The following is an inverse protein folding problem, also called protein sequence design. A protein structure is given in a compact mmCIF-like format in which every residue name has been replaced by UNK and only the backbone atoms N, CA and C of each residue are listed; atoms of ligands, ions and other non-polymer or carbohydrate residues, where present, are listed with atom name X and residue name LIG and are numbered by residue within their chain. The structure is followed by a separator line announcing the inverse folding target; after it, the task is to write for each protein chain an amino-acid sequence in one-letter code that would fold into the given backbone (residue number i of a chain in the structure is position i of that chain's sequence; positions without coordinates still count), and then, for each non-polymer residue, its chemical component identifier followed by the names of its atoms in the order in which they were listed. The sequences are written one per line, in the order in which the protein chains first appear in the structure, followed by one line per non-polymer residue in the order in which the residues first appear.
data_IF_115307263217
#
_entry.id   IF_115307263217
#
_cell.length_a   1.000
_cell.length_b   1.000
_cell.length_c   1.000
_cell.angle_alpha   90.00
_cell.angle_beta   90.00
_cell.angle_gamma   90.00
#
_symmetry.space_group_name_H-M   'P 1'
#
loop_
_entity.id
_entity.type
_entity.pdbx_description
1 polymer ?
#
# COMPACT_ATOMS: atom_id res chain seq x y z
N UNK A 1 18.21 8.95 5.50
CA UNK A 1 18.74 8.17 4.15
C UNK A 1 18.00 6.57 4.23
N UNK A 2 17.23 6.08 3.23
CA UNK A 2 16.11 5.10 3.61
C UNK A 2 17.24 3.63 3.11
N UNK A 3 16.98 2.97 3.97
CA UNK A 3 17.46 1.36 3.50
C UNK A 3 16.74 1.09 3.68
N UNK A 4 17.40 -0.30 2.25
CA UNK A 4 16.66 -0.97 1.80
C UNK A 4 16.55 -2.40 2.25
N UNK A 5 15.58 -3.21 2.56
CA UNK A 5 15.74 -4.67 3.19
C UNK A 5 14.74 -5.25 1.96
N UNK A 6 14.82 -6.56 2.17
CA UNK A 6 13.91 -7.49 1.19
C UNK A 6 12.84 -7.74 1.50
N UNK A 7 11.54 -8.59 0.92
CA UNK A 7 10.38 -8.67 1.15
C UNK A 7 10.14 -10.65 1.27
N UNK A 8 9.15 -10.46 2.22
CA UNK A 8 9.09 -11.91 2.32
C UNK A 8 7.76 -12.76 1.11
N UNK A 9 7.37 -13.73 1.15
CA UNK A 9 6.32 -14.11 0.38
C UNK A 9 5.59 -13.56 -0.02
N UNK A 10 4.41 -13.19 1.06
CA UNK A 10 3.49 -11.67 0.74
C UNK A 10 3.86 -10.65 0.18
N UNK A 11 4.66 -10.75 -0.43
CA UNK A 11 5.70 -9.32 -1.30
C UNK A 11 5.72 -7.94 -0.13
N UNK A 12 5.65 -8.74 1.16
CA UNK A 12 5.92 -7.15 1.72
C UNK A 12 6.84 -7.00 2.53
N UNK A 13 7.32 -6.26 3.51
CA UNK A 13 8.57 -5.81 4.22
C UNK A 13 8.82 -7.25 5.01
N UNK A 14 10.23 -8.27 5.17
CA UNK A 14 10.46 -8.98 5.68
C UNK A 14 10.52 -8.72 7.12
N UNK A 15 10.52 -8.67 7.89
CA UNK A 15 10.38 -8.39 9.67
C UNK A 15 11.65 -9.05 9.96
N UNK A 16 12.28 -10.53 9.44
CA UNK A 16 13.84 -10.94 10.03
C UNK A 16 14.59 -9.94 9.26
N UNK A 17 14.39 -9.89 8.19
CA UNK A 17 15.24 -8.78 7.59
C UNK A 17 15.41 -7.36 7.96
N UNK A 18 14.21 -6.60 8.40
CA UNK A 18 14.48 -5.72 9.57
C UNK A 18 14.76 -5.42 10.20
N UNK A 19 14.86 -6.75 11.20
CA UNK A 19 15.63 -6.47 12.31
C UNK A 19 16.81 -6.64 12.32
N UNK A 20 17.18 -7.03 11.28
CA UNK A 20 19.09 -7.38 11.29
C UNK A 20 19.64 -5.73 10.54
N UNK A 21 18.71 -5.16 10.04
CA UNK A 21 18.51 -3.80 9.49
C UNK A 21 19.21 -2.68 10.85
N UNK A 22 18.48 -2.89 11.98
CA UNK A 22 18.42 -1.82 12.82
C UNK A 22 19.56 -1.34 12.99
N UNK A 23 20.07 -0.54 13.17
CA UNK A 23 20.77 0.12 14.02
C UNK A 23 20.79 1.14 14.82
N UNK A 24 21.43 1.89 15.95
CA UNK A 24 21.50 2.86 16.52
C UNK A 24 21.38 4.10 15.69
N UNK A 25 21.28 4.62 14.70
CA UNK A 25 20.64 5.31 13.50
C UNK A 25 19.25 5.72 13.43
N UNK A 26 18.79 4.15 13.32
CA UNK A 26 17.69 4.11 12.68
C UNK A 26 16.70 4.60 13.70
N UNK A 27 15.64 5.55 13.00
CA UNK A 27 14.24 6.26 13.46
C UNK A 27 12.97 5.69 13.22
N UNK A 28 13.04 5.27 11.73
CA UNK A 28 11.55 4.76 11.63
C UNK A 28 11.79 3.22 10.72
N UNK A 29 10.51 2.79 10.54
CA UNK A 29 10.15 1.87 9.74
C UNK A 29 9.47 2.39 8.86
N UNK A 30 9.66 2.60 7.65
CA UNK A 30 8.27 2.74 6.59
C UNK A 30 7.65 1.09 5.93
N UNK A 31 6.47 0.67 6.02
CA UNK A 31 5.64 -0.80 5.98
C UNK A 31 4.82 -0.03 4.58
N UNK A 32 4.79 -0.63 3.82
CA UNK A 32 4.06 -0.91 2.54
C UNK A 32 3.29 -2.06 2.86
N UNK A 33 1.49 -1.81 2.86
CA UNK A 33 0.53 -2.98 3.16
C UNK A 33 -0.10 -3.21 1.23
N UNK A 34 0.92 -3.84 0.76
CA UNK A 34 0.89 -3.93 -0.80
C UNK A 34 -0.03 -5.00 -1.47
N UNK A 35 -0.65 -4.19 -2.31
CA UNK A 35 -2.40 -5.18 -2.80
C UNK A 35 -3.24 -5.73 -2.16
N UNK A 36 -3.57 -4.85 -1.15
CA UNK A 36 -4.58 -5.37 0.20
C UNK A 36 -4.10 -6.14 0.92
N UNK A 37 -2.92 -6.78 0.66
CA UNK A 37 -2.51 -7.70 1.93
C UNK A 37 -1.79 -6.88 3.13
N UNK A 38 -1.81 -6.55 4.00
CA UNK A 38 -1.11 -6.63 5.32
C UNK A 38 -0.35 -7.19 5.87
N UNK A 39 1.11 -6.06 5.89
CA UNK A 39 2.25 -6.69 6.22
C UNK A 39 1.78 -6.97 8.06
N UNK A 40 3.38 -7.55 8.29
CA UNK A 40 3.24 -8.47 9.74
C UNK A 40 3.22 -6.83 10.59
N UNK A 41 2.08 -6.17 11.03
CA UNK A 41 2.27 -5.22 11.12
C UNK A 41 2.32 -4.55 12.94
N UNK A 42 1.82 -6.01 13.45
CA UNK A 42 1.88 -6.28 15.20
C UNK A 42 3.60 -6.28 15.35
N UNK A 43 4.25 -7.15 14.55
CA UNK A 43 5.89 -7.42 14.95
C UNK A 43 6.05 -5.76 14.15
N UNK A 44 6.29 -5.08 13.49
CA UNK A 44 6.80 -4.60 12.81
C UNK A 44 6.34 -3.24 14.31
N UNK A 45 5.26 -3.04 14.56
CA UNK A 45 5.05 -1.98 15.78
C UNK A 45 6.18 -2.56 17.30
N UNK A 46 5.82 -3.50 17.48
CA UNK A 46 6.40 -4.33 19.08
C UNK A 46 8.09 -4.25 18.22
N UNK A 47 8.97 -4.33 17.37
CA UNK A 47 10.17 -3.73 17.04
C UNK A 47 10.35 -2.19 17.04
N UNK A 48 9.74 -1.52 16.59
CA UNK A 48 9.53 0.02 16.72
C UNK A 48 9.66 0.47 18.14
N UNK A 49 8.18 -0.01 19.20
CA UNK A 49 7.88 0.36 20.61
C UNK A 49 10.04 -0.38 21.20
N UNK A 50 10.47 -1.45 20.82
CA UNK A 50 11.05 -2.04 21.59
C UNK A 50 12.45 -1.00 21.30
N UNK A 51 12.54 -0.45 20.29
CA UNK A 51 13.74 0.48 19.77
C UNK A 51 13.47 2.02 19.44
N UNK A 52 12.47 2.00 20.50
CA UNK A 52 12.09 3.71 20.30
C UNK A 52 11.96 4.48 18.75
N UNK A 53 11.82 3.53 18.15
CA UNK A 53 11.28 4.35 16.55
C UNK A 53 10.29 4.64 16.42
N UNK A 54 9.34 4.58 14.79
CA UNK A 54 8.24 5.21 14.52
C UNK A 54 7.88 4.12 13.64
N UNK A 55 6.64 3.72 13.39
CA UNK A 55 6.33 2.86 12.60
C UNK A 55 5.24 3.77 11.52
N UNK A 56 5.33 3.68 10.27
CA UNK A 56 4.77 4.67 9.47
C UNK A 56 4.06 3.46 8.50
N UNK A 57 3.08 3.30 7.70
CA UNK A 57 2.28 2.29 6.97
C UNK A 57 2.03 3.02 5.82
N UNK A 58 2.11 2.76 4.58
CA UNK A 58 1.54 3.27 3.45
C UNK A 58 0.58 2.22 3.22
N UNK A 59 -0.55 2.42 3.27
CA UNK A 59 -1.80 1.89 3.17
C UNK A 59 -2.54 2.37 1.70
N UNK A 60 -2.01 3.04 1.00
CA UNK A 60 -2.87 3.60 -0.31
C UNK A 60 -3.63 1.91 -0.74
N UNK A 61 -3.05 0.96 -1.00
CA UNK A 61 -3.66 -0.30 -2.01
C UNK A 61 -4.37 -0.89 -1.26
N UNK A 62 -4.35 -0.56 0.38
CA UNK A 62 -4.79 -1.51 1.59
C UNK A 62 -6.31 -0.87 2.58
N UNK A 63 -7.38 -0.53 1.78
CA UNK A 63 -8.36 -0.06 2.55
C UNK A 63 -8.97 -1.08 2.94
N UNK A 64 -9.45 -0.62 4.19
CA UNK A 64 -10.40 -2.02 4.84
C UNK A 64 -9.50 -3.28 5.06
N UNK A 65 -8.46 -3.78 4.63
CA UNK A 65 -7.34 -4.27 5.22
C UNK A 65 -7.28 -4.67 6.88
N UNK A 66 -7.33 -5.98 7.43
CA UNK A 66 -7.33 -5.79 8.58
C UNK A 66 -6.18 -6.71 9.45
N UNK A 67 -5.49 -6.52 10.36
CA UNK A 67 -4.63 -7.67 11.04
C UNK A 67 -5.19 -7.46 12.57
N UNK A 68 -5.59 -8.76 13.28
CA UNK A 68 -6.13 -9.06 13.99
C UNK A 68 -7.45 -8.17 14.84
N UNK A 69 -8.12 -8.11 14.35
CA UNK A 69 -9.77 -6.93 14.14
C UNK A 69 -9.25 -5.73 14.01
N UNK A 70 -7.65 -4.96 14.13
CA UNK A 70 -7.52 -3.60 13.77
C UNK A 70 -7.07 -3.40 12.25
N UNK A 71 -7.37 -2.55 11.85
CA UNK A 71 -7.52 -1.55 10.35
C UNK A 71 -5.85 -1.40 10.08
N UNK A 72 -4.88 -1.75 9.39
CA UNK A 72 -4.18 -1.53 8.77
C UNK A 72 -3.93 -0.28 8.06
N UNK A 73 -2.82 0.47 8.43
CA UNK A 73 -2.79 2.19 8.42
C UNK A 73 -3.18 2.65 9.61
N UNK A 74 -3.23 1.77 10.86
CA UNK A 74 -3.81 2.66 12.12
C UNK A 74 -2.48 1.44 12.93
N UNK A 75 -1.81 1.03 12.67
CA UNK A 75 -0.65 0.34 13.78
C UNK A 75 0.67 1.20 13.93
N UNK A 76 0.93 2.29 13.09
CA UNK A 76 1.63 3.44 13.43
C UNK A 76 1.93 4.51 13.99
N UNK A 77 2.28 5.07 13.87
CA UNK A 77 2.34 6.81 14.21
C UNK A 77 1.07 7.44 13.31
N UNK A 78 1.19 7.37 12.02
CA UNK A 78 0.04 7.73 11.17
C UNK A 78 0.33 6.55 9.31
N UNK A 79 -0.52 6.56 9.34
CA UNK A 79 -0.80 5.47 7.97
C UNK A 79 -1.67 6.50 6.53
N UNK A 80 -1.01 6.42 5.94
CA UNK A 80 -1.40 7.18 4.41
C UNK A 80 -2.52 6.14 3.86
N UNK A 81 -3.43 6.61 2.83
CA UNK A 81 -4.34 6.34 1.76
C UNK A 81 -4.73 6.84 0.92
N UNK A 82 -4.68 6.15 -0.61
CA UNK A 82 -4.94 6.58 -1.27
C UNK A 82 -6.53 7.08 -1.92
N UNK A 83 -6.97 7.85 -2.76
CA UNK A 83 -8.28 7.60 -3.26
C UNK A 83 -8.19 8.10 -5.01
N UNK A 84 -7.30 7.85 -5.30
CA UNK A 84 -6.97 7.82 -7.02
C UNK A 84 -8.28 7.00 -7.86
N UNK A 85 -8.25 6.86 -8.57
CA UNK A 85 -9.31 6.59 -9.29
C UNK A 85 -9.24 5.06 -9.75
N UNK A 86 -8.16 4.78 -9.46
CA UNK A 86 -8.16 2.59 -9.26
C UNK A 86 -7.96 2.13 -8.05
N UNK A 87 -8.01 2.68 -6.85
CA UNK A 87 -8.33 2.24 -5.44
C UNK A 87 -9.31 2.18 -4.99
N UNK A 88 -9.50 1.31 -3.83
CA UNK A 88 -11.13 0.83 -3.21
C UNK A 88 -11.98 1.95 -2.97
N UNK A 89 -11.74 2.67 -2.68
CA UNK A 89 -12.31 3.76 -2.52
C UNK A 89 -11.80 5.48 -3.25
N UNK A 90 -12.58 5.72 -4.06
CA UNK A 90 -12.02 6.86 -5.12
C UNK A 90 -12.41 8.30 -5.47
N UNK A 91 -12.01 9.57 -5.56
CA UNK A 91 -12.21 10.39 -5.36
C UNK A 91 -11.96 11.46 -6.62
N UNK A 92 -11.42 10.22 -7.84
CA UNK A 92 -10.78 10.46 -8.86
C UNK A 92 -9.40 11.02 -8.15
N UNK A 93 -8.65 12.39 -8.11
CA UNK A 93 -7.91 11.90 -7.44
C UNK A 93 -7.99 12.45 -5.72
N UNK A 94 -7.33 12.25 -4.95
CA UNK A 94 -6.98 12.74 -3.54
C UNK A 94 -6.56 11.78 -2.48
N UNK A 95 -6.42 11.70 -1.47
CA UNK A 95 -5.75 10.59 -0.06
C UNK A 95 -6.28 11.71 1.28
N UNK A 96 -5.61 10.72 2.23
CA UNK A 96 -6.00 10.81 3.49
C UNK A 96 -4.57 10.64 4.31
N UNK A 97 -4.21 11.30 5.11
CA UNK A 97 -3.25 10.77 6.24
C UNK A 97 -4.35 10.60 7.44
N UNK A 98 -4.30 9.68 8.24
CA UNK A 98 -4.67 9.30 9.76
C UNK A 98 -3.48 9.21 10.45
N UNK A 99 -3.92 9.79 11.62
CA UNK A 99 -2.85 9.50 13.07
C UNK A 99 -4.03 10.29 14.06
N UNK A 100 -3.71 9.43 15.62
CA UNK A 100 -3.92 9.52 17.30
C UNK A 100 -3.34 10.81 17.09
N UNK A 101 -2.02 11.56 16.82
CA UNK A 101 -0.92 11.94 17.31
C UNK A 101 -1.72 13.69 16.65
N UNK A 102 -2.60 14.50 17.82
CA UNK A 102 -3.48 15.63 17.40
C UNK A 102 -2.64 16.61 16.80
N UNK A 103 -1.04 16.55 17.52
CA UNK A 103 0.34 17.80 17.43
C UNK A 103 0.40 17.47 15.94
N UNK A 104 0.74 16.00 15.47
CA UNK A 104 1.10 15.94 14.14
C UNK A 104 0.11 16.17 13.37
N UNK A 105 -1.43 15.62 13.55
CA UNK A 105 -2.09 15.59 12.70
C UNK A 105 -2.68 17.21 12.75
N UNK A 106 -2.10 18.26 13.34
CA UNK A 106 -2.54 20.03 13.28
C UNK A 106 -1.26 20.27 12.63
N UNK A 107 -0.06 19.70 12.60
CA UNK A 107 1.08 19.64 11.93
C UNK A 107 1.25 19.49 10.07
N UNK A 108 0.03 18.19 10.27
CA UNK A 108 0.15 18.05 8.64
C UNK A 108 -1.27 19.03 8.31
N UNK A 109 -1.98 19.54 8.95
CA UNK A 109 -3.54 20.40 8.69
C UNK A 109 -2.73 21.64 7.66
N UNK A 110 -1.48 22.33 8.57
CA UNK A 110 -0.96 23.57 8.40
C UNK A 110 -0.06 23.29 6.97
N UNK A 111 0.91 22.17 7.13
CA UNK A 111 1.89 22.31 5.81
C UNK A 111 0.83 21.86 4.48
N UNK A 112 -0.53 21.38 4.19
CA UNK A 112 -0.95 21.05 3.22
C UNK A 112 -1.97 22.08 2.84
N UNK A 113 -1.68 23.22 3.91
CA UNK A 113 -2.07 24.45 3.53
C UNK A 113 -1.01 25.59 3.29
N UNK A 114 0.33 26.01 2.69
CA UNK A 114 1.22 26.89 3.01
C UNK A 114 1.47 27.24 4.49
N UNK A 115 1.24 26.47 5.72
CA UNK A 115 2.02 26.82 6.59
C UNK A 115 0.65 27.40 7.69
N UNK A 116 -0.55 27.99 7.19
CA UNK A 116 -1.64 28.18 7.87
C UNK A 116 -2.20 27.97 9.42
N UNK A 117 -2.79 29.03 10.24
CA UNK A 117 -3.15 28.32 11.16
C UNK A 117 -4.60 27.79 11.03
N UNK A 118 -4.81 28.49 10.29
CA UNK A 118 -6.44 28.65 10.31
C UNK A 118 -7.25 27.35 10.42
N UNK A 119 -6.76 26.00 10.41
CA UNK A 119 -7.34 24.62 10.32
C UNK A 119 -6.79 24.48 11.35
N UNK A 120 -5.95 24.55 12.11
CA UNK A 120 -5.39 23.96 14.00
C UNK A 120 -6.39 24.02 14.80
N UNK A 121 -6.16 22.46 15.20
CA UNK A 121 -7.41 22.08 15.95
C UNK A 121 -6.77 21.94 17.52
N UNK A 122 -5.79 23.01 18.02
CA UNK A 122 -4.65 22.94 18.95
C UNK A 122 -3.96 23.97 19.27
N UNK A 123 -3.63 24.02 20.42
CA UNK A 123 -2.88 25.58 20.59
C UNK A 123 -1.14 25.38 20.63
N UNK A 124 -0.78 23.94 20.62
CA UNK A 124 0.55 23.33 20.56
C UNK A 124 1.41 24.01 19.78
N UNK A 125 1.27 23.90 17.99
CA UNK A 125 1.68 24.99 17.22
C UNK A 125 1.44 26.28 17.00
N UNK A 126 0.52 26.75 17.67
CA UNK A 126 0.15 28.10 17.64
C UNK A 126 -0.99 28.64 18.57
N UNK A 127 -0.56 29.37 19.46
CA UNK A 127 -2.14 29.91 20.29
C UNK A 127 -3.19 31.03 19.73
N UNK A 128 -3.78 30.72 19.61
CA UNK A 128 -5.10 32.02 18.61
C UNK A 128 -4.78 33.16 19.56
N UNK A 129 -5.04 34.10 18.91
CA UNK A 129 -4.73 35.12 19.54
C UNK A 129 -6.60 35.48 19.99
N UNK A 130 -7.36 35.02 19.60
CA UNK A 130 -8.72 35.13 19.80
C UNK A 130 -9.41 36.29 18.93
N UNK A 131 -9.12 36.93 18.50
CA UNK A 131 -9.22 37.71 16.94
C UNK A 131 -9.03 37.11 15.53
N UNK A 132 -10.20 36.53 14.76
CA UNK A 132 -10.46 36.16 13.74
C UNK A 132 -9.68 36.10 12.86
N UNK A 133 -9.48 38.30 12.49
CA UNK A 133 -8.96 38.62 11.45
C UNK A 133 -7.72 38.76 12.14
N UNK A 134 -6.64 38.95 12.85
CA UNK A 134 -5.27 39.09 13.32
C UNK A 134 -4.79 37.58 12.86
N UNK A 135 -5.91 36.56 13.25
CA UNK A 135 -5.21 34.94 13.06
C UNK A 135 -5.83 34.73 11.39
N UNK A 136 -6.02 35.71 10.66
CA UNK A 136 -6.86 34.63 9.34
C UNK A 136 -5.48 34.32 8.36
N UNK A 137 -4.11 35.36 8.41
CA UNK A 137 -3.27 34.98 7.26
C UNK A 137 -1.65 34.91 8.15
N UNK A 138 -2.11 33.93 9.43
CA UNK A 138 -0.81 33.77 10.34
C UNK A 138 -0.13 32.45 9.96
N UNK A 139 1.24 32.41 9.59
CA UNK A 139 1.73 31.28 8.92
C UNK A 139 2.61 30.99 10.13
N UNK A 140 2.63 29.26 10.48
CA UNK A 140 3.32 28.90 11.26
C UNK A 140 4.59 28.01 11.53
N UNK A 141 4.62 27.40 9.85
CA UNK A 141 5.30 26.16 9.41
C UNK A 141 5.56 26.42 7.70
N UNK A 142 6.72 26.25 7.40
CA UNK A 142 6.69 26.13 5.66
C UNK A 142 5.39 25.12 5.49
N UNK A 143 4.49 25.41 4.00
CA UNK A 143 3.83 24.13 3.23
C UNK A 143 3.70 24.32 1.91
N UNK A 144 3.00 23.18 1.17
CA UNK A 144 2.25 23.57 0.51
C UNK A 144 1.28 23.18 0.06
N UNK A 145 0.75 23.88 -1.33
CA UNK A 145 -0.60 23.57 -2.19
C UNK A 145 -1.24 22.92 -2.45
N UNK A 146 -1.96 21.48 -1.20
CA UNK A 146 -2.05 20.30 -1.67
C UNK A 146 -3.93 20.17 -0.98
N UNK A 147 -4.50 21.05 -1.24
CA UNK A 147 -5.38 20.81 -0.35
C UNK A 147 -6.96 20.46 -1.03
N UNK A 148 -7.71 19.12 -0.14
CA UNK A 148 -8.47 18.26 -1.16
C UNK A 148 -9.66 19.35 -1.64
N UNK A 149 -10.00 19.50 -3.00
CA UNK A 149 -11.27 19.94 -3.16
C UNK A 149 -12.72 19.94 -2.76
N UNK A 150 -13.34 20.23 -2.43
CA UNK A 150 -15.00 19.89 -2.26
C UNK A 150 -15.41 18.95 -2.58
N UNK A 151 -15.37 19.00 -4.18
CA UNK A 151 -16.09 17.90 -4.89
C UNK A 151 -15.80 16.46 -4.38
N UNK A 152 -14.26 16.10 -4.24
CA UNK A 152 -13.61 15.24 -3.64
C UNK A 152 -14.15 14.77 -2.25
N UNK A 153 -14.07 15.55 -1.48
CA UNK A 153 -14.98 15.25 -0.27
C UNK A 153 -16.35 14.60 -0.72
N UNK A 154 -17.65 15.41 -1.51
CA UNK A 154 -18.79 15.04 -1.65
C UNK A 154 -19.11 13.33 -1.96
N UNK A 155 -17.73 13.13 -3.74
CA UNK A 155 -17.91 11.74 -4.09
C UNK A 155 -17.29 11.12 -3.09
N UNK A 156 -16.22 11.13 -1.97
CA UNK A 156 -15.58 10.59 -1.07
C UNK A 156 -17.21 10.39 -0.04
N UNK A 157 -17.69 10.87 0.29
CA UNK A 157 -18.90 10.61 1.07
C UNK A 157 -19.84 9.43 0.78
N UNK A 158 -19.75 9.76 -0.89
CA UNK A 158 -20.81 8.92 -1.02
C UNK A 158 -20.26 6.95 -1.52
N UNK A 159 -18.84 7.15 -2.18
CA UNK A 159 -18.12 5.87 -2.01
C UNK A 159 -17.83 5.51 -0.91
N UNK A 160 -17.64 6.07 0.84
CA UNK A 160 -17.29 5.53 1.72
C UNK A 160 -18.69 4.50 2.17
N UNK A 161 -19.95 4.98 1.88
CA UNK A 161 -21.16 3.99 2.03
C UNK A 161 -21.03 2.53 1.66
N UNK A 162 -20.19 2.64 0.09
CA UNK A 162 -20.69 1.42 -0.08
C UNK A 162 -19.54 0.46 -0.13
N UNK A 163 -18.07 1.21 0.71
CA UNK A 163 -16.83 0.51 1.08
C UNK A 163 -17.24 -0.84 1.13
N UNK A 164 -17.60 -1.45 2.37
CA UNK A 164 -18.04 -2.60 2.67
C UNK A 164 -18.65 -3.31 1.98
N UNK A 165 -19.06 -3.29 1.11
CA UNK A 165 -19.58 -4.09 -0.34
C UNK A 165 -18.53 -4.19 -1.29
N UNK A 166 -17.77 -3.25 -1.25
CA UNK A 166 -16.59 -3.03 -2.02
C UNK A 166 -15.76 -3.79 -1.71
N UNK A 167 -15.35 -4.51 -0.74
CA UNK A 167 -14.49 -4.46 0.01
C UNK A 167 -14.75 -6.80 0.17
N UNK A 168 -16.30 -6.62 0.35
CA UNK A 168 -16.74 -8.33 0.55
C UNK A 168 -16.85 -9.08 -1.45
N UNK A 169 -16.94 -8.09 -2.02
CA UNK A 169 -16.69 -8.54 -3.39
C UNK A 169 -15.59 -9.08 -4.00
N UNK A 170 -14.60 -8.28 -3.39
CA UNK A 170 -12.88 -8.46 -3.83
C UNK A 170 -12.25 -9.76 -3.35
N UNK A 171 -13.21 -9.65 -1.88
CA UNK A 171 -12.64 -10.82 -1.01
C UNK A 171 -13.25 -12.18 -2.02
N UNK A 172 -14.58 -12.40 -1.88
CA UNK A 172 -15.43 -13.50 -3.05
C UNK A 172 -14.53 -13.43 -4.33
N UNK A 173 -14.31 -12.64 -5.11
CA UNK A 173 -13.01 -13.15 -5.82
C UNK A 173 -11.86 -13.75 -5.31
N UNK A 174 -11.38 -12.97 -4.55
CA UNK A 174 -10.29 -13.62 -4.20
C UNK A 174 -10.36 -14.99 -3.48
N UNK A 175 -11.10 -15.70 -2.94
CA UNK A 175 -11.38 -17.18 -2.64
C UNK A 175 -11.67 -17.82 -4.16
N UNK A 176 -12.32 -17.19 -5.06
CA UNK A 176 -12.26 -17.85 -6.39
C UNK A 176 -10.64 -17.79 -6.89
N UNK A 177 -10.16 -16.89 -6.98
CA UNK A 177 -8.97 -16.96 -7.27
C UNK A 177 -7.73 -18.28 -6.55
N UNK A 178 -7.94 -18.37 -5.58
CA UNK A 178 -7.39 -18.82 -4.61
C UNK A 178 -7.41 -20.11 -4.86
N UNK A 179 -8.80 -20.49 -4.90
CA UNK A 179 -9.34 -22.04 -5.73
C UNK A 179 -8.61 -22.40 -6.86
N UNK A 180 -9.49 -21.55 -8.02
CA UNK A 180 -8.46 -21.44 -9.81
C UNK A 180 -7.24 -21.73 -9.29
N UNK A 181 -6.33 -20.89 -8.83
CA UNK A 181 -5.15 -21.38 -8.75
C UNK A 181 -3.97 -21.82 -7.87
N UNK A 182 -4.98 -22.97 -7.06
CA UNK A 182 -4.35 -23.82 -6.30
C UNK A 182 -3.75 -24.74 -6.75
N UNK A 183 -3.98 -25.72 -7.67
CA UNK A 183 -3.28 -26.48 -8.86
C UNK A 183 -1.62 -25.80 -9.05
N UNK A 184 -1.60 -24.89 -9.34
CA UNK A 184 -0.59 -23.80 -9.88
C UNK A 184 0.27 -23.45 -8.91
N UNK A 185 2.05 -23.86 -9.36
CA UNK A 185 2.72 -23.75 -8.26
C UNK A 185 3.40 -22.43 -8.25
N UNK A 186 2.41 -21.73 -8.92
CA UNK A 186 2.83 -20.04 -8.53
C UNK A 186 3.10 -19.49 -6.92
N UNK A 187 3.85 -18.83 -6.71
CA UNK A 187 3.69 -17.96 -5.61
C UNK A 187 2.31 -16.67 -5.53
N UNK A 188 1.65 -16.68 -4.52
CA UNK A 188 0.87 -15.81 -4.44
C UNK A 188 0.78 -15.09 -2.87
N UNK A 189 0.21 -14.04 -2.93
CA UNK A 189 -0.14 -13.62 -1.49
C UNK A 189 -1.28 -14.45 -1.04
N UNK A 190 -0.85 -14.76 0.59
CA UNK A 190 -1.95 -15.58 0.85
C UNK A 190 -2.47 -14.63 2.46
N UNK A 191 -3.28 -15.20 3.13
CA UNK A 191 -3.49 -14.54 4.21
C UNK A 191 -3.13 -15.31 5.46
N UNK A 192 -2.45 -14.73 6.50
CA UNK A 192 -1.89 -15.75 7.40
C UNK A 192 -3.03 -15.44 8.59
N UNK A 193 -3.00 -16.29 9.43
CA UNK A 193 -3.76 -15.84 10.49
C UNK A 193 -4.16 -14.62 11.51
N UNK A 194 -5.52 -14.53 11.33
CA UNK A 194 -6.02 -12.75 11.92
C UNK A 194 -5.41 -11.80 10.68
N UNK A 195 -5.23 -11.80 9.35
CA UNK A 195 -4.84 -11.17 8.06
C UNK A 195 -6.41 -11.38 7.63
N UNK A 196 -6.69 -10.10 7.04
CA UNK A 196 -8.26 -9.78 6.19
C UNK A 196 -7.69 -8.78 5.31
N UNK A 197 -7.05 -9.65 3.91
CA UNK A 197 -6.64 -8.34 2.52
C UNK A 197 -8.08 -7.73 2.34
N UNK A 198 -7.44 -6.39 1.84
CA UNK A 198 -9.21 -5.67 1.20
C UNK A 198 -8.75 -6.15 -0.78
N UNK A 199 -7.78 -6.85 -0.52
CA UNK A 199 -7.03 -7.62 -2.45
C UNK A 199 -7.32 -6.77 -3.01
N UNK A 200 -6.74 -5.96 -3.39
CA UNK A 200 -6.56 -4.51 -4.40
C UNK A 200 -5.90 -4.96 -6.09
N UNK A 201 -5.44 -6.52 -5.80
CA UNK A 201 -5.23 -7.26 -7.08
C UNK A 201 -4.45 -8.42 -6.89
N UNK A 202 -4.61 -9.59 -7.70
CA UNK A 202 -3.55 -10.73 -7.78
C UNK A 202 -2.59 -10.49 -7.91
N UNK A 203 -1.89 -10.87 -6.97
CA UNK A 203 -0.63 -10.97 -7.63
C UNK A 203 -0.47 -12.75 -7.68
N UNK A 204 0.77 -12.59 -9.20
CA UNK A 204 1.27 -14.24 -9.58
C UNK A 204 2.66 -13.92 -9.74
N UNK A 205 3.25 -14.82 -8.97
CA UNK A 205 4.69 -15.03 -8.97
C UNK A 205 5.25 -16.37 -9.67
N UNK A 206 5.63 -16.30 -10.97
CA UNK A 206 6.09 -17.82 -11.81
C UNK A 206 7.20 -18.75 -10.86
N UNK A 207 7.00 -19.55 -10.68
CA UNK A 207 7.53 -20.99 -10.26
C UNK A 207 9.13 -20.65 -10.97
N UNK A 208 10.26 -21.29 -10.46
CA UNK A 208 11.68 -21.29 -10.92
C UNK A 208 11.73 -22.57 -12.52
N UNK A 209 10.68 -23.60 -12.20
CA UNK A 209 10.82 -24.06 -13.58
C UNK A 209 10.08 -23.21 -14.80
N UNK A 210 9.49 -21.96 -14.48
CA UNK A 210 8.70 -21.21 -15.72
C UNK A 210 9.64 -19.71 -15.63
N UNK A 211 10.93 -19.70 -14.91
CA UNK A 211 11.20 -18.38 -14.63
C UNK A 211 11.57 -18.35 -16.66
N UNK A 212 11.61 -17.22 -16.62
CA UNK A 212 11.82 -15.69 -17.80
C UNK A 212 10.67 -16.10 -18.88
N UNK A 213 9.79 -17.02 -18.86
CA UNK A 213 8.52 -17.05 -18.92
C UNK A 213 7.15 -15.91 -18.68
N UNK A 214 7.49 -14.71 -18.27
CA UNK A 214 6.60 -13.75 -17.91
C UNK A 214 6.04 -13.21 -19.00
N UNK A 215 7.23 -12.74 -19.95
CA UNK A 215 6.67 -12.08 -20.92
C UNK A 215 5.43 -13.10 -22.01
N UNK A 216 6.04 -14.07 -22.20
CA UNK A 216 4.72 -15.00 -23.11
C UNK A 216 3.53 -15.03 -22.28
N UNK A 217 3.44 -15.06 -21.39
CA UNK A 217 2.75 -15.00 -20.37
C UNK A 217 1.68 -13.68 -20.39
N UNK A 218 2.32 -12.39 -20.52
CA UNK A 218 1.52 -11.15 -20.26
C UNK A 218 1.23 -11.04 -21.88
N UNK A 219 2.28 -11.19 -22.77
CA UNK A 219 1.39 -11.57 -23.90
C UNK A 219 -0.09 -12.17 -24.05
N UNK A 220 0.28 -13.20 -23.79
CA UNK A 220 -1.37 -14.25 -23.95
C UNK A 220 -2.18 -13.39 -23.36
N UNK A 221 -2.18 -12.57 -22.07
CA UNK A 221 -3.31 -12.14 -21.38
C UNK A 221 -3.85 -10.77 -21.94
N UNK A 222 -2.72 -10.01 -22.26
CA UNK A 222 -3.13 -8.86 -23.27
C UNK A 222 -3.69 -9.30 -24.38
N UNK A 223 -3.67 -10.42 -25.26
CA UNK A 223 -4.39 -10.58 -26.55
C UNK A 223 -5.74 -10.87 -26.36
N UNK A 224 -6.14 -11.63 -24.73
CA UNK A 224 -7.44 -11.78 -24.29
C UNK A 224 -8.20 -10.51 -23.97
N UNK A 225 -7.36 -9.71 -23.67
CA UNK A 225 -8.04 -8.02 -22.73
C UNK A 225 -7.78 -8.09 -21.52
N UNK A 226 -6.95 -9.08 -20.97
CA UNK A 226 -6.81 -8.94 -19.51
C UNK A 226 -6.09 -8.09 -19.29
N UNK A 227 -5.86 -7.09 -19.03
CA UNK A 227 -4.80 -5.95 -18.44
C UNK A 227 -3.81 -6.71 -16.83
N UNK A 228 -2.48 -6.86 -17.16
CA UNK A 228 -1.41 -7.03 -16.15
C UNK A 228 -0.72 -5.74 -15.80
N UNK A 229 0.08 -5.97 -14.51
CA UNK A 229 1.18 -4.92 -14.77
C UNK A 229 2.21 -5.53 -13.82
N UNK A 230 3.09 -5.26 -13.23
CA UNK A 230 5.16 -5.52 -12.37
C UNK A 230 3.95 -5.24 -11.27
N UNK A 231 4.56 -6.38 -10.29
CA UNK A 231 3.81 -5.98 -9.12
C UNK A 231 4.82 -4.94 -8.45
N UNK A 232 4.03 -3.55 -8.90
CA UNK A 232 4.23 -2.06 -8.25
C UNK A 232 5.34 -1.78 -8.55
N UNK A 233 6.67 -1.55 -8.43
CA UNK A 233 7.68 -1.02 -8.61
C UNK A 233 8.73 -2.30 -9.00
N UNK A 234 8.55 -3.64 -8.31
CA UNK A 234 9.58 -4.70 -8.28
C UNK A 234 10.67 -4.15 -7.56
N UNK A 235 11.72 -4.21 -7.40
CA UNK A 235 13.28 -4.22 -6.91
C UNK A 235 13.11 -2.39 -7.49
N UNK A 236 12.96 -1.79 -6.25
CA UNK A 236 13.22 0.13 -6.41
C UNK A 236 14.59 0.31 -6.74
N UNK A 237 15.58 -0.89 -6.44
CA UNK A 237 16.46 -0.48 -6.36
C UNK A 237 17.24 -0.33 -8.34
N UNK A 238 16.14 -1.02 -9.04
CA UNK A 238 15.60 -0.77 -10.30
C UNK A 238 15.48 0.06 -11.00
N UNK A 239 14.69 0.79 -10.18
CA UNK A 239 14.40 2.37 -10.96
C UNK A 239 15.08 3.56 -11.07
N UNK A 240 15.44 4.38 -12.56
CA UNK A 240 16.24 5.26 -12.45
C UNK A 240 16.58 5.97 -11.29
N UNK A 241 15.68 6.44 -10.52
CA UNK A 241 15.54 7.67 -10.04
C UNK A 241 16.60 7.27 -8.55
N UNK A 242 16.96 6.36 -8.41
CA UNK A 242 17.53 5.22 -7.01
C UNK A 242 18.97 6.27 -7.30
N UNK A 243 19.28 6.52 -8.23
CA UNK A 243 20.79 6.85 -9.07
C UNK A 243 20.70 8.34 -8.03
N UNK A 244 19.70 9.26 -7.83
CA UNK A 244 19.62 10.43 -7.30
C UNK A 244 19.08 10.62 -5.81
N UNK A 245 18.84 9.19 -5.06
CA UNK A 245 18.81 9.02 -3.76
C UNK A 245 19.86 8.22 -3.03
N UNK A 246 20.63 9.36 -1.92
CA UNK A 246 21.41 8.44 -1.24
C UNK A 246 20.67 7.41 -0.22
N UNK A 247 20.68 6.45 -0.43
CA UNK A 247 20.57 4.74 0.20
C UNK A 247 21.19 3.86 0.60
N UNK A 248 21.33 3.43 1.20
CA UNK A 248 21.80 1.95 1.86
C UNK A 248 21.18 0.60 1.33
N UNK A 249 21.99 -0.39 1.36
CA UNK A 249 20.80 -1.54 1.30
C UNK A 249 21.33 -2.51 2.24
N UNK A 250 20.30 -3.46 3.10
CA UNK A 250 20.96 -4.36 3.97
C UNK A 250 20.71 -5.59 3.59
N UNK A 251 21.68 -6.45 3.43
CA UNK A 251 21.65 -8.15 3.19
C UNK A 251 21.24 -7.73 1.43
N UNK A 252 20.77 -8.64 1.19
CA UNK A 252 20.67 -9.21 -0.48
C UNK A 252 18.85 -8.78 -0.70
N UNK A 253 18.91 -8.31 -1.72
CA UNK A 253 17.63 -8.36 -1.63
C UNK A 253 16.72 -9.60 -2.78
N UNK A 254 17.03 -10.42 -2.93
CA UNK A 254 16.94 -11.75 -3.65
C UNK A 254 15.49 -12.16 -4.09
N UNK A 255 14.58 -11.90 -3.11
CA UNK A 255 12.79 -11.76 -2.84
C UNK A 255 12.25 -10.92 -3.85
N UNK A 256 13.03 -9.80 -4.20
CA UNK A 256 12.60 -8.71 -4.29
C UNK A 256 12.55 -8.50 -5.67
N UNK A 257 14.22 -9.18 -5.97
CA UNK A 257 14.67 -9.20 -7.30
C UNK A 257 14.10 -10.13 -8.15
N UNK A 258 13.42 -11.20 -7.31
CA UNK A 258 13.02 -12.67 -8.18
C UNK A 258 11.26 -12.02 -8.53
N UNK A 259 10.63 -10.82 -7.27
CA UNK A 259 9.44 -10.75 -7.57
C UNK A 259 9.37 -9.89 -8.87
N UNK A 260 10.88 -8.88 -8.98
CA UNK A 260 10.85 -7.85 -9.76
C UNK A 260 10.80 -8.41 -11.47
N UNK A 261 11.69 -9.83 -11.66
CA UNK A 261 11.66 -10.16 -13.10
C UNK A 261 10.50 -11.29 -13.32
N UNK A 262 10.25 -11.87 -12.18
CA UNK A 262 8.81 -13.07 -12.50
C UNK A 262 7.76 -13.11 -11.96
N UNK A 263 7.67 -11.68 -11.43
CA UNK A 263 5.80 -11.38 -11.12
C UNK A 263 5.16 -10.22 -12.14
N UNK A 264 3.82 -10.82 -11.68
CA UNK A 264 2.59 -9.50 -12.00
C UNK A 264 1.48 -9.78 -11.08
N UNK A 265 0.65 -8.63 -11.66
CA UNK A 265 -0.87 -8.71 -10.89
C UNK A 265 -1.29 -8.29 -12.00
N UNK A 266 -2.88 -8.83 -11.68
CA UNK A 266 -3.76 -8.58 -12.41
C UNK A 266 -5.15 -7.99 -11.67
N UNK A 267 -5.65 -6.77 -12.02
CA UNK A 267 -6.43 -6.22 -11.02
C UNK A 267 -8.07 -6.87 -10.65
N UNK A 268 -8.34 -6.59 -9.08
CA UNK A 268 -9.35 -7.03 -8.76
C UNK A 268 -10.11 -6.11 -8.41
N UNK A 269 -11.70 -5.75 -8.51
CA UNK A 269 -12.71 -4.72 -8.36
C UNK A 269 -13.52 -5.52 -7.51
N UNK A 270 -14.93 -4.36 -7.20
CA UNK A 270 -15.92 -4.86 -6.90
C UNK A 270 -17.37 -5.58 -7.83
N UNK A 271 -17.08 -5.91 -8.25
CA UNK A 271 -17.75 -6.70 -9.07
C UNK A 271 -17.85 -8.55 -9.42
N UNK A 272 -18.84 -9.24 -9.54
CA UNK A 272 -17.86 -10.44 -9.97
C UNK A 272 -17.07 -11.01 -10.65
N UNK A 273 -16.08 -11.34 -10.61
CA UNK A 273 -15.12 -11.66 -11.59
C UNK A 273 -14.28 -13.01 -11.63
N UNK A 274 -15.36 -13.71 -10.95
CA UNK A 274 -15.30 -15.55 -11.49
C UNK A 274 -14.74 -15.64 -12.49
N UNK A 275 -15.73 -15.55 -13.74
CA UNK A 275 -15.71 -15.59 -15.46
C UNK A 275 -14.46 -15.46 -15.52
N UNK A 276 -14.00 -14.11 -15.15
CA UNK A 276 -12.78 -13.39 -15.79
C UNK A 276 -11.36 -14.13 -15.34
N UNK A 277 -11.19 -14.57 -13.88
CA UNK A 277 -10.52 -15.39 -13.09
C UNK A 277 -10.45 -16.34 -13.90
N UNK A 278 -11.38 -17.62 -14.28
CA UNK A 278 -11.34 -18.71 -14.75
C UNK A 278 -10.38 -18.41 -16.23
N UNK A 279 -10.69 -17.96 -16.64
CA UNK A 279 -10.31 -16.69 -18.18
C UNK A 279 -9.03 -16.78 -17.68
N UNK A 280 -8.34 -15.75 -17.04
CA UNK A 280 -6.94 -15.57 -16.61
C UNK A 280 -5.90 -16.86 -16.62
N UNK A 281 -6.74 -17.98 -15.60
CA UNK A 281 -6.24 -19.11 -15.34
C UNK A 281 -5.66 -20.53 -16.40
N UNK A 282 -6.59 -20.04 -17.21
CA UNK A 282 -7.22 -20.66 -18.72
C UNK A 282 -5.92 -20.12 -19.53
N UNK A 283 -5.87 -18.96 -19.85
CA UNK A 283 -4.80 -18.52 -20.74
C UNK A 283 -3.34 -18.66 -20.04
N UNK A 284 -3.11 -18.61 -18.80
CA UNK A 284 -1.81 -18.71 -18.32
C UNK A 284 -1.45 -20.24 -18.22
N UNK A 285 -2.16 -21.21 -18.06
CA UNK A 285 -1.76 -22.60 -18.61
C UNK A 285 -1.55 -22.84 -19.66
N UNK A 286 -2.46 -22.62 -21.15
CA UNK A 286 -1.94 -22.81 -22.04
C UNK A 286 -0.60 -22.10 -22.84
N UNK A 287 -0.43 -20.53 -22.38
CA UNK A 287 0.78 -20.44 -22.50
C UNK A 287 1.91 -20.73 -22.01
N UNK A 288 1.81 -21.80 -20.98
CA UNK A 288 3.45 -22.58 -20.11
C UNK A 288 2.68 -23.66 -20.59
N UNK A 289 1.81 -23.66 -21.25
CA UNK A 289 1.80 -25.77 -21.85
C UNK A 289 1.36 -26.85 -21.05
N UNK A 290 0.30 -25.94 -19.99
CA UNK A 290 0.15 -26.85 -18.90
C UNK A 290 -1.68 -26.74 -18.83
#
# INVERSE_FOLDING_TARGET
VPVFVDVDSNCNIDVFKVRKAITSRTRAIFAVNLLGMPADLSILRDICTSNKMILIEDNCESYGATLNGKYAGTYGLGGTFSFFFSHHLQTMEGGMIVTDNAVLADYMRSIRAHGWVRDLRTDVLYKKSGDPFEDSFKFVTEGYCVRPLEMSGAIGSVQLKKMNKFIEYRRDNAETFQEEFSDLQFGRQTEKSGMHSSWFGFAVILPKKHEGKRKKIIDALKAENIETRPIVTGNFLNQPVINKITHKISGELTNAEYLDKNGFFFGNDHRDLGDNIRRARHVIGEALGE
#
